data_IF_010267113406
#
_entry.id   IF_010267113406
#
_cell.length_a   1.000
_cell.length_b   1.000
_cell.length_c   1.000
_cell.angle_alpha   90.00
_cell.angle_beta   90.00
_cell.angle_gamma   90.00
#
_symmetry.space_group_name_H-M   'P 1'
#
loop_
_entity.id
_entity.type
_entity.pdbx_description
1 polymer ?
#
# COMPACT_ATOMS: atom_id res chain seq x y z
N UNK A 1 -1.18 20.81 0.75
CA UNK A 1 0.40 19.60 0.97
C UNK A 1 1.44 20.04 1.81
N UNK A 2 2.01 19.81 2.69
CA UNK A 2 3.43 19.75 3.16
C UNK A 2 4.15 18.62 2.84
N UNK A 3 5.12 18.85 1.58
CA UNK A 3 5.90 18.26 0.94
C UNK A 3 7.05 17.77 1.77
N UNK A 4 7.13 16.73 2.55
CA UNK A 4 8.61 16.38 3.03
C UNK A 4 9.67 17.03 2.49
N UNK A 5 10.70 17.16 2.66
CA UNK A 5 11.82 17.98 2.16
C UNK A 5 12.71 16.54 1.74
N UNK A 6 13.29 17.25 0.43
CA UNK A 6 14.50 16.23 -0.48
C UNK A 6 15.25 15.40 0.49
N UNK A 7 15.25 14.09 1.33
CA UNK A 7 16.42 13.46 1.85
C UNK A 7 15.69 13.26 2.98
N UNK A 8 14.81 13.78 3.27
CA UNK A 8 14.46 12.86 5.01
C UNK A 8 13.22 11.88 4.50
N UNK A 9 13.76 10.65 4.95
CA UNK A 9 13.36 9.49 4.86
C UNK A 9 12.11 9.64 5.97
N UNK A 10 10.64 8.73 5.63
CA UNK A 10 10.10 8.18 6.47
C UNK A 10 10.02 7.22 7.30
N UNK A 11 9.26 6.74 8.55
CA UNK A 11 9.81 5.36 9.28
C UNK A 11 9.98 4.34 7.99
N UNK A 12 8.71 4.28 7.24
CA UNK A 12 8.55 2.53 6.59
C UNK A 12 9.39 2.85 5.58
N UNK A 13 9.92 4.24 4.83
CA UNK A 13 11.25 4.14 3.87
C UNK A 13 12.82 3.52 4.35
N UNK A 14 12.78 3.98 5.72
CA UNK A 14 13.81 3.84 6.92
C UNK A 14 13.40 1.97 7.16
N UNK A 15 12.78 1.55 7.04
CA UNK A 15 12.50 0.05 7.38
C UNK A 15 12.51 -0.50 6.19
N UNK A 16 12.21 -0.20 4.95
CA UNK A 16 12.37 -1.08 4.14
C UNK A 16 13.65 -0.73 3.29
N UNK A 17 14.69 0.61 3.44
CA UNK A 17 16.25 0.12 3.73
C UNK A 17 16.57 -1.05 4.47
N UNK A 18 16.60 -0.23 5.54
CA UNK A 18 17.06 -1.62 6.34
C UNK A 18 16.76 -3.24 6.07
N UNK A 19 15.76 -3.79 5.47
CA UNK A 19 14.84 -4.73 5.13
C UNK A 19 16.15 -4.98 3.64
N UNK A 20 16.21 -4.07 3.03
CA UNK A 20 17.20 -4.60 1.35
C UNK A 20 18.61 -4.71 1.65
N UNK A 21 18.91 -3.92 2.74
CA UNK A 21 20.54 -4.31 3.63
C UNK A 21 20.94 -5.70 4.05
N UNK A 22 19.60 -6.41 4.93
CA UNK A 22 19.51 -7.37 5.54
C UNK A 22 19.60 -8.21 4.78
N UNK A 23 18.40 -8.41 3.51
CA UNK A 23 18.67 -9.33 2.36
C UNK A 23 19.78 -9.64 1.65
N UNK A 24 20.89 -8.24 1.34
CA UNK A 24 21.91 -8.32 0.76
C UNK A 24 23.34 -9.01 1.56
N UNK A 25 23.07 -8.72 2.73
CA UNK A 25 24.30 -8.81 3.91
C UNK A 25 24.01 -10.42 3.96
N UNK A 26 22.87 -11.25 4.28
CA UNK A 26 22.40 -12.39 4.53
C UNK A 26 21.58 -13.43 3.43
N UNK A 27 22.41 -13.63 1.96
CA UNK A 27 21.74 -14.44 1.02
C UNK A 27 21.00 -15.49 1.42
N UNK A 28 19.71 -15.31 1.90
CA UNK A 28 19.47 -16.46 2.68
C UNK A 28 19.07 -17.80 1.94
N UNK A 29 18.52 -18.55 2.06
CA UNK A 29 18.15 -20.21 1.53
C UNK A 29 16.54 -19.68 1.41
N UNK A 30 16.04 -20.14 -0.12
CA UNK A 30 14.47 -20.23 0.20
C UNK A 30 13.75 -19.15 -0.90
N UNK A 31 12.97 -18.10 -0.14
CA UNK A 31 11.90 -17.31 -0.57
C UNK A 31 12.54 -15.95 -0.58
N UNK A 32 13.91 -15.72 0.23
CA UNK A 32 14.32 -14.58 0.39
C UNK A 32 15.56 -13.97 -0.88
N UNK A 33 15.71 -15.71 -1.40
CA UNK A 33 16.56 -15.56 -2.45
C UNK A 33 15.93 -15.39 -3.59
N UNK A 34 14.31 -15.85 -4.02
CA UNK A 34 13.50 -15.68 -5.21
C UNK A 34 13.73 -13.97 -5.19
N UNK A 35 13.14 -13.23 -3.80
CA UNK A 35 12.80 -11.87 -3.75
C UNK A 35 14.05 -11.03 -4.58
N UNK A 36 15.33 -11.72 -4.49
CA UNK A 36 16.58 -10.62 -5.04
C UNK A 36 17.05 -10.99 -6.12
N UNK A 37 16.03 -11.81 -6.90
CA UNK A 37 16.57 -12.14 -8.65
C UNK A 37 15.90 -11.13 -9.23
N UNK A 38 15.00 -10.02 -9.19
CA UNK A 38 14.63 -9.08 -10.04
C UNK A 38 14.49 -7.49 -8.94
N UNK A 39 14.47 -6.36 -9.61
CA UNK A 39 14.43 -5.41 -8.64
C UNK A 39 12.74 -5.26 -8.27
N UNK A 40 12.55 -5.85 -10.01
CA UNK A 40 10.55 -5.65 -9.82
C UNK A 40 10.16 -6.23 -8.96
N UNK A 41 10.43 -7.38 -8.47
CA UNK A 41 10.02 -8.44 -7.42
C UNK A 41 10.09 -7.68 -6.15
N UNK A 42 11.50 -6.92 -5.96
CA UNK A 42 11.57 -6.30 -5.06
C UNK A 42 10.87 -5.21 -4.55
N UNK A 43 10.60 -4.08 -5.57
CA UNK A 43 9.88 -3.29 -5.21
C UNK A 43 8.08 -3.75 -4.66
N UNK A 44 7.35 -4.72 -5.76
CA UNK A 44 6.44 -5.66 -5.61
C UNK A 44 5.96 -5.96 -4.00
N UNK A 45 6.99 -6.81 -3.71
CA UNK A 45 7.41 -6.74 -2.31
C UNK A 45 7.14 -5.69 -0.88
N UNK A 46 8.27 -5.04 -1.27
CA UNK A 46 8.02 -3.23 -0.37
C UNK A 46 6.18 -2.58 -0.36
N UNK A 47 5.78 -2.75 -1.41
CA UNK A 47 4.44 -2.11 -2.37
C UNK A 47 3.79 -2.98 -0.98
N UNK A 48 3.36 -4.41 -1.12
CA UNK A 48 2.55 -5.05 -1.03
C UNK A 48 2.80 -4.79 0.77
N UNK A 49 4.09 -5.16 1.13
CA UNK A 49 4.48 -5.27 2.79
C UNK A 49 4.16 -3.87 3.56
N UNK A 50 4.04 -2.91 3.09
CA UNK A 50 3.52 -1.54 3.03
C UNK A 50 2.30 -0.72 2.93
N UNK A 51 1.35 -1.70 2.89
CA UNK A 51 -0.17 -1.88 2.08
C UNK A 51 -0.39 -0.72 1.27
N UNK A 52 0.51 -0.46 0.31
CA UNK A 52 0.32 1.03 -0.35
C UNK A 52 0.13 2.13 -0.24
N UNK A 53 1.23 2.19 1.25
CA UNK A 53 1.19 3.60 1.95
C UNK A 53 1.78 4.47 1.15
N UNK A 54 1.68 5.84 1.62
CA UNK A 54 1.86 6.85 0.78
C UNK A 54 3.06 7.28 0.99
N UNK A 55 3.61 7.23 1.92
CA UNK A 55 5.25 8.06 2.58
C UNK A 55 6.37 6.54 1.92
N UNK A 56 5.83 6.02 1.34
CA UNK A 56 6.76 5.02 0.81
C UNK A 56 7.29 5.29 -0.40
N UNK A 57 7.81 6.25 -0.81
CA UNK A 57 8.15 7.09 -2.18
C UNK A 57 9.04 5.71 -2.98
N UNK A 58 8.32 5.40 -4.18
CA UNK A 58 9.24 4.04 -5.29
C UNK A 58 10.67 4.98 -5.80
N UNK A 59 10.63 5.86 -5.26
CA UNK A 59 12.47 6.59 -6.11
C UNK A 59 13.02 5.80 -4.69
N UNK A 60 12.83 6.42 -3.74
CA UNK A 60 13.15 5.93 -2.42
C UNK A 60 14.29 4.20 -2.50
N UNK A 61 13.05 3.28 -3.08
CA UNK A 61 13.33 1.75 -3.64
C UNK A 61 13.90 2.02 -4.90
N UNK A 62 13.83 2.51 -5.71
CA UNK A 62 14.90 2.41 -6.47
C UNK A 62 16.11 2.63 -6.68
N UNK A 63 16.64 3.89 -5.51
CA UNK A 63 17.48 4.39 -5.33
C UNK A 63 18.63 2.99 -4.22
N UNK A 64 17.84 2.48 -3.50
CA UNK A 64 18.65 1.55 -2.77
C UNK A 64 19.13 0.64 -3.25
N UNK A 65 18.28 -0.26 -3.95
CA UNK A 65 18.18 -1.22 -5.23
C UNK A 65 19.46 -0.88 -6.24
N UNK A 66 19.82 0.34 -6.34
CA UNK A 66 21.15 0.63 -7.38
C UNK A 66 20.49 1.06 -8.87
N UNK A 67 19.13 0.94 -9.11
CA UNK A 67 18.36 1.18 -10.33
C UNK A 67 18.23 2.41 -10.54
N UNK A 68 17.79 3.04 -11.84
CA UNK A 68 17.13 4.46 -12.13
C UNK A 68 15.58 4.21 -12.27
N UNK A 69 15.43 5.40 -11.42
CA UNK A 69 13.53 5.06 -10.84
C UNK A 69 13.07 4.36 -12.45
N UNK A 70 13.39 5.05 -13.65
CA UNK A 70 12.85 4.45 -15.52
C UNK A 70 13.05 3.77 -15.32
N UNK A 71 14.16 2.72 -15.25
CA UNK A 71 13.97 1.21 -15.37
C UNK A 71 13.24 0.13 -14.74
N UNK A 72 13.23 0.86 -13.37
CA UNK A 72 12.67 0.30 -12.20
C UNK A 72 11.14 -0.05 -12.67
N UNK A 73 10.66 1.04 -13.38
CA UNK A 73 9.39 1.21 -13.89
C UNK A 73 8.81 0.52 -14.87
N UNK A 74 10.08 0.61 -16.20
CA UNK A 74 9.88 -0.24 -16.91
C UNK A 74 9.88 -1.82 -16.62
N UNK A 75 10.90 -2.73 -15.97
CA UNK A 75 10.97 -3.69 -15.32
C UNK A 75 9.75 -3.76 -15.05
N UNK A 76 9.16 -3.80 -13.96
CA UNK A 76 7.73 -3.62 -12.89
C UNK A 76 6.78 -4.15 -14.39
N UNK A 77 6.72 -3.18 -15.33
CA UNK A 77 5.40 -3.20 -15.98
C UNK A 77 6.00 -4.68 -16.82
N UNK A 78 7.13 -4.81 -17.80
CA UNK A 78 7.33 -5.65 -17.99
C UNK A 78 6.68 -7.52 -17.81
N UNK A 79 7.11 -7.45 -16.43
CA UNK A 79 6.72 -8.57 -15.41
C UNK A 79 5.11 -8.62 -15.14
N UNK A 80 4.95 -7.71 -14.62
CA UNK A 80 3.76 -7.43 -13.92
C UNK A 80 2.43 -7.24 -15.09
N UNK A 81 2.75 -6.63 -16.08
CA UNK A 81 1.62 -5.99 -17.03
C UNK A 81 0.72 -4.25 -16.20
N UNK A 82 1.45 -4.07 -15.61
CA UNK A 82 0.75 -3.00 -14.46
C UNK A 82 1.93 -2.06 -14.03
N UNK A 83 1.62 -0.74 -13.80
CA UNK A 83 2.87 0.26 -13.89
C UNK A 83 3.03 0.65 -12.25
N UNK A 84 3.99 0.36 -11.13
CA UNK A 84 4.21 0.06 -9.93
C UNK A 84 3.20 1.75 -9.06
N UNK A 85 3.05 2.43 -10.04
CA UNK A 85 2.13 3.47 -9.15
C UNK A 85 0.58 2.93 -9.69
N UNK A 86 -0.34 2.24 -10.27
CA UNK A 86 -1.05 1.91 -10.39
C UNK A 86 -1.43 0.53 -9.26
N UNK A 87 -0.32 -0.36 -9.46
CA UNK A 87 -0.17 -1.34 -7.93
C UNK A 87 0.11 -0.95 -6.50
N UNK A 88 0.42 0.16 -6.79
CA UNK A 88 0.66 0.70 -4.98
C UNK A 88 -0.88 1.33 -4.70
N UNK A 89 -1.27 1.96 -5.31
CA UNK A 89 -2.74 3.02 -5.70
C UNK A 89 -3.88 1.88 -5.77
N UNK A 90 -4.00 0.35 -5.86
CA UNK A 90 -4.74 -0.44 -6.38
C UNK A 90 -4.66 -1.34 -4.71
N UNK A 91 -3.19 -1.28 -4.24
CA UNK A 91 -3.08 -2.08 -2.93
C UNK A 91 -3.45 -1.04 -1.53
N UNK A 92 -3.59 -0.07 -2.02
CA UNK A 92 -3.40 1.02 -0.82
C UNK A 92 -5.02 0.99 -0.51
N UNK A 93 -5.67 0.83 -1.95
CA UNK A 93 -7.45 0.97 -2.14
C UNK A 93 -7.83 -0.61 -1.37
N UNK A 94 -7.16 -1.43 -1.71
CA UNK A 94 -7.78 -2.87 -0.89
C UNK A 94 -7.36 -3.08 0.01
N UNK A 95 -7.15 -2.50 0.50
CA UNK A 95 -6.22 -2.18 2.57
C UNK A 95 -7.37 -1.06 3.16
N UNK A 96 -7.44 -0.29 2.43
CA UNK A 96 -8.41 0.78 3.30
C UNK A 96 -9.74 -0.02 2.94
N UNK A 97 -10.48 -0.82 1.83
CA UNK A 97 -11.54 -1.60 2.20
C UNK A 97 -11.48 -2.06 3.09
N UNK A 98 -10.62 -3.21 3.55
CA UNK A 98 -10.04 -3.78 4.59
C UNK A 98 -10.37 -3.47 5.85
N UNK A 99 -9.50 -2.23 6.21
CA UNK A 99 -9.98 -1.81 7.05
C UNK A 99 -11.36 -1.09 7.28
N UNK A 100 -12.12 -0.75 6.87
CA UNK A 100 -13.65 0.37 6.58
C UNK A 100 -14.62 -1.29 6.84
N UNK A 101 -13.72 -2.42 7.07
CA UNK A 101 -14.84 -3.41 7.01
C UNK A 101 -14.88 -4.16 8.04
N UNK A 102 -14.07 -3.61 9.11
CA UNK A 102 -13.32 -4.03 10.59
C UNK A 102 -14.57 -3.70 11.42
N UNK A 103 -15.14 -4.80 11.87
CA UNK A 103 -16.62 -4.40 13.05
C UNK A 103 -15.96 -4.59 14.50
N UNK A 104 -15.96 -3.35 15.50
CA UNK A 104 -16.82 -2.38 15.57
C UNK A 104 -15.87 -1.55 14.35
N UNK A 105 -16.64 -0.45 13.31
CA UNK A 105 -15.88 0.83 12.64
C UNK A 105 -15.07 1.13 12.77
N UNK A 106 -13.67 1.41 12.66
CA UNK A 106 -12.55 1.94 12.64
C UNK A 106 -13.04 3.29 12.42
N UNK A 107 -12.23 4.42 13.00
CA UNK A 107 -12.35 5.59 12.53
C UNK A 107 -11.80 6.04 11.14
N UNK A 108 -12.58 6.65 10.24
CA UNK A 108 -11.83 7.34 9.28
C UNK A 108 -10.44 7.77 9.57
N UNK A 109 -9.86 8.65 10.53
CA UNK A 109 -8.43 9.22 10.70
C UNK A 109 -7.82 8.69 10.95
N UNK A 110 -8.23 6.86 11.60
CA UNK A 110 -7.51 5.92 11.73
C UNK A 110 -6.63 5.57 10.76
N UNK A 111 -7.93 5.23 9.74
CA UNK A 111 -7.76 4.43 8.27
C UNK A 111 -6.48 5.46 8.00
N UNK A 112 -7.16 6.58 7.94
CA UNK A 112 -6.09 7.52 7.05
C UNK A 112 -4.68 7.39 7.41
N UNK A 113 -4.74 7.74 9.10
CA UNK A 113 -3.34 7.55 9.64
C UNK A 113 -2.70 6.35 9.54
N UNK A 114 -3.23 5.29 9.17
CA UNK A 114 -2.51 3.47 9.03
C UNK A 114 -1.84 3.92 7.33
N UNK A 115 -2.81 4.70 6.92
CA UNK A 115 -1.99 4.51 4.96
C UNK A 115 -0.86 5.78 4.82
N UNK A 116 -0.52 6.10 6.26
CA UNK A 116 0.50 7.18 5.85
C UNK A 116 0.03 8.78 5.54
N UNK A 117 -1.30 9.24 5.20
CA UNK A 117 -2.05 10.15 5.81
C UNK A 117 -1.55 10.74 5.96
N UNK A 118 -1.20 11.88 6.10
CA UNK A 118 -0.90 13.09 7.68
C UNK A 118 -2.56 14.19 7.83
N UNK A 119 -3.31 13.84 6.25
CA UNK A 119 -4.63 15.16 6.26
C UNK A 119 -5.62 14.18 5.92
N UNK A 120 -6.63 13.69 6.87
CA UNK A 120 -7.50 13.14 6.74
C UNK A 120 -8.41 13.28 4.75
N UNK A 121 -8.83 14.70 5.01
CA UNK A 121 -8.78 15.24 3.66
C UNK A 121 -8.31 14.38 2.50
N UNK A 122 -6.96 14.57 2.40
CA UNK A 122 -6.07 13.78 1.24
C UNK A 122 -6.83 12.34 1.22
N UNK A 123 -7.08 11.62 2.34
CA UNK A 123 -7.41 10.19 2.60
C UNK A 123 -8.89 10.36 1.66
N UNK A 124 -9.38 10.64 2.20
CA UNK A 124 -11.15 11.00 1.72
C UNK A 124 -11.14 11.41 0.63
N UNK A 125 -10.65 12.33 -0.03
CA UNK A 125 -9.83 12.81 -1.89
C UNK A 125 -10.20 11.19 -2.37
N UNK A 126 -8.69 10.38 -1.78
CA UNK A 126 -8.16 9.90 -2.80
C UNK A 126 -9.17 8.76 -3.09
N UNK A 127 -10.28 8.43 -1.73
CA UNK A 127 -11.01 7.08 -1.41
C UNK A 127 -12.19 7.64 -2.61
N UNK A 128 -12.88 8.59 -2.18
CA UNK A 128 -13.75 9.17 -3.29
C UNK A 128 -13.54 8.97 -4.47
N UNK A 129 -12.24 9.28 -5.30
CA UNK A 129 -12.27 9.59 -6.41
C UNK A 129 -12.00 7.93 -6.80
N UNK A 130 -11.54 7.48 -6.54
CA UNK A 130 -11.72 5.72 -6.71
C UNK A 130 -12.87 5.18 -6.38
N UNK A 131 -13.83 5.03 -5.51
CA UNK A 131 -14.72 4.61 -5.26
C UNK A 131 -16.01 5.55 -5.53
N UNK A 132 -15.82 6.66 -6.14
CA UNK A 132 -17.31 7.51 -5.78
C UNK A 132 -18.09 7.81 -4.68
N UNK A 133 -17.65 7.32 -3.60
CA UNK A 133 -18.32 7.54 -2.51
C UNK A 133 -17.41 8.29 -1.40
N UNK A 134 -17.51 8.58 -0.38
CA UNK A 134 -16.66 9.29 1.09
C UNK A 134 -16.22 7.60 1.71
N UNK A 135 -15.41 7.93 2.59
CA UNK A 135 -15.51 6.73 3.28
C UNK A 135 -16.06 6.35 4.19
N UNK A 136 -16.69 6.72 4.45
CA UNK A 136 -18.07 7.13 5.67
C UNK A 136 -19.04 6.56 4.76
N UNK A 137 -19.67 6.90 3.96
CA UNK A 137 -20.39 6.24 3.32
C UNK A 137 -20.55 5.20 2.57
N UNK A 138 -19.31 4.81 2.43
CA UNK A 138 -18.77 3.20 1.73
C UNK A 138 -18.78 2.28 2.51
N UNK A 139 -17.85 2.79 4.32
CA UNK A 139 -18.47 1.39 5.38
C UNK A 139 -19.75 1.36 5.76
N UNK A 140 -20.21 2.50 5.37
CA UNK A 140 -21.84 2.66 6.60
C UNK A 140 -22.47 1.58 5.34
N UNK A 141 -22.34 1.54 4.00
CA UNK A 141 -23.04 0.63 3.41
C UNK A 141 -22.65 -0.74 2.94
N UNK A 142 -21.84 -1.01 3.42
CA UNK A 142 -20.57 -2.25 3.71
C UNK A 142 -21.05 -3.11 5.21
N UNK A 143 -21.30 -1.92 5.76
CA UNK A 143 -21.66 -2.63 7.34
C UNK A 143 -23.53 -2.85 7.04
N UNK A 144 -23.89 -2.47 6.22
CA UNK A 144 -25.46 -2.99 5.74
C UNK A 144 -25.04 -3.84 5.59
N UNK A 145 -24.85 -4.11 4.60
CA UNK A 145 -24.58 -5.44 3.57
C UNK A 145 -24.49 -6.89 3.68
N UNK A 146 -23.53 -6.74 4.89
CA UNK A 146 -23.02 -7.34 5.40
C UNK A 146 -23.55 -7.84 6.84
N UNK A 147 -24.78 -6.90 7.46
CA UNK A 147 -25.50 -7.23 8.66
C UNK A 147 -26.67 -8.02 7.66
N UNK A 148 -27.15 -7.39 6.70
CA UNK A 148 -28.43 -8.07 5.62
C UNK A 148 -27.68 -9.85 5.20
N UNK A 149 -26.66 -9.84 5.25
CA UNK A 149 -26.29 -11.46 4.64
C UNK A 149 -26.34 -12.33 5.59
N UNK A 150 -26.01 -11.46 7.40
CA UNK A 150 -25.92 -12.80 7.84
C UNK A 150 -26.91 -12.83 8.40
N UNK A 151 -28.15 -12.00 8.48
CA UNK A 151 -29.44 -11.65 8.80
C UNK A 151 -30.29 -13.19 7.79
N UNK A 152 -30.08 -13.04 6.33
CA UNK A 152 -30.22 -14.17 5.94
C UNK A 152 -30.01 -15.28 6.03
N UNK A 153 -28.92 -15.36 6.46
CA UNK A 153 -28.04 -16.85 6.70
C UNK A 153 -28.63 -17.05 7.85
N UNK A 154 -29.10 -16.27 8.73
CA UNK A 154 -29.69 -17.49 10.11
C UNK A 154 -31.13 -17.28 9.90
N UNK A 155 -31.88 -17.07 8.45
CA UNK A 155 -33.58 -17.99 8.07
C UNK A 155 -33.06 -18.76 7.29
N UNK A 156 -32.29 -19.04 6.92
CA UNK A 156 -31.79 -20.69 6.22
C UNK A 156 -31.33 -21.76 7.67
#
# INVERSE_FOLDING_TARGET
MSRRPAGTLSAIENEAIQEIRALRASPGEGIHASLLETPARMARHFILGSHGNVQLRLATIAQELGVEMRTLERMFFDEYDQTMAEFQLETRLAFSKSLLCIFPPTKISAVAAILGYNVVQDFNRFFKKQTHKSPSEWSREEHARIASGEAQRSRD
#
